data_IF_931111342389
#
_entry.id   IF_931111342389
#
_cell.length_a   1.000
_cell.length_b   1.000
_cell.length_c   1.000
_cell.angle_alpha   90.00
_cell.angle_beta   90.00
_cell.angle_gamma   90.00
#
_symmetry.space_group_name_H-M   'P 1'
#
loop_
_entity.id
_entity.type
_entity.pdbx_description
1 polymer ?
#
# COMPACT_ATOMS: atom_id res chain seq x y z
N UNK A 1 12.13 -4.05 2.31
CA UNK A 1 10.99 -3.63 1.58
C UNK A 1 11.61 -3.76 -0.36
N UNK A 2 11.08 -4.28 -0.59
CA UNK A 2 11.39 -4.38 -2.53
C UNK A 2 11.08 -3.39 -3.00
N UNK A 3 11.47 -3.45 -4.04
CA UNK A 3 10.84 -2.02 -5.17
C UNK A 3 9.69 -2.05 -5.60
N UNK A 4 9.03 -2.98 -5.20
CA UNK A 4 7.30 -3.15 -5.91
C UNK A 4 6.72 -2.89 -4.53
N UNK A 5 7.09 -3.22 -3.28
CA UNK A 5 6.27 -2.44 -2.82
C UNK A 5 6.15 -0.88 -2.77
N UNK A 6 7.04 -0.35 -2.89
CA UNK A 6 7.00 1.23 -2.77
C UNK A 6 6.11 1.40 -4.11
N UNK A 7 6.72 0.98 -5.33
CA UNK A 7 5.70 1.07 -6.67
C UNK A 7 4.08 1.33 -6.38
N UNK A 8 3.65 0.15 -5.54
CA UNK A 8 2.47 -0.20 -5.67
C UNK A 8 1.88 0.90 -4.80
N UNK A 9 2.20 1.23 -3.59
CA UNK A 9 1.86 2.39 -2.45
C UNK A 9 2.31 3.71 -3.00
N UNK A 10 3.27 3.86 -4.25
CA UNK A 10 3.31 5.36 -5.27
C UNK A 10 1.71 5.30 -6.01
N UNK A 11 1.51 4.31 -6.57
CA UNK A 11 0.00 3.53 -7.83
C UNK A 11 -0.89 4.48 -7.06
N UNK A 12 -1.19 3.58 -5.75
CA UNK A 12 -2.01 4.27 -4.72
C UNK A 12 -2.23 4.97 -4.49
N UNK A 13 -1.79 6.22 -4.06
CA UNK A 13 -1.34 7.87 -3.71
C UNK A 13 -1.60 8.53 -4.83
N UNK A 14 -1.05 8.16 -6.17
CA UNK A 14 -1.07 8.48 -7.14
C UNK A 14 -2.94 8.42 -7.93
N UNK A 15 -3.62 6.86 -7.48
CA UNK A 15 -5.16 6.57 -8.27
C UNK A 15 -6.07 7.12 -6.92
N UNK A 16 -6.09 7.60 -5.54
CA UNK A 16 -6.41 7.64 -4.92
C UNK A 16 -7.25 6.18 -4.52
N UNK A 17 -6.33 4.93 -4.82
CA UNK A 17 -7.26 4.03 -4.46
C UNK A 17 -6.56 2.82 -3.21
N UNK A 18 -7.48 2.29 -3.11
CA UNK A 18 -6.97 1.79 -1.84
C UNK A 18 -6.22 0.49 -1.90
N UNK A 19 -5.41 -0.34 -1.16
CA UNK A 19 -4.15 -1.34 -1.53
C UNK A 19 -4.63 -2.06 -0.73
N UNK A 20 -5.20 -3.09 -1.61
CA UNK A 20 -5.33 -4.72 -1.44
C UNK A 20 -4.50 -5.62 -1.09
N UNK A 21 -3.62 -5.89 0.52
CA UNK A 21 -2.88 -6.99 0.46
C UNK A 21 -3.02 -7.58 1.61
N UNK A 22 -2.09 -8.79 1.38
CA UNK A 22 -2.06 -9.42 2.90
C UNK A 22 -0.96 -9.46 3.51
N UNK A 23 0.05 -9.11 3.02
CA UNK A 23 1.33 -8.41 3.65
C UNK A 23 1.19 -7.72 4.37
N UNK A 24 1.67 -8.11 5.73
CA UNK A 24 1.82 -7.11 6.76
C UNK A 24 2.35 -5.81 7.03
N UNK A 25 4.22 -6.46 5.87
CA UNK A 25 4.96 -5.09 5.88
C UNK A 25 4.29 -3.65 4.88
N UNK A 26 4.12 -4.38 3.95
CA UNK A 26 3.32 -3.66 2.46
C UNK A 26 2.46 -2.82 3.26
N UNK A 27 1.17 -3.47 4.29
CA UNK A 27 0.28 -2.53 4.91
C UNK A 27 0.87 -1.80 5.45
N UNK A 28 1.86 -1.75 6.87
CA UNK A 28 2.24 -1.18 7.57
C UNK A 28 3.12 0.15 6.76
N UNK A 29 3.28 -0.13 5.33
CA UNK A 29 3.85 0.71 4.83
C UNK A 29 2.93 1.74 4.35
N UNK A 30 1.94 1.11 3.36
CA UNK A 30 0.88 2.12 3.15
C UNK A 30 -0.12 2.74 3.76
N UNK A 31 -0.14 2.19 5.33
CA UNK A 31 -0.74 3.05 6.24
C UNK A 31 0.08 4.46 6.85
N UNK A 32 1.25 4.09 6.66
CA UNK A 32 2.10 5.28 7.06
C UNK A 32 2.33 6.53 5.85
N UNK A 33 1.90 5.94 4.54
CA UNK A 33 2.11 6.68 4.01
C UNK A 33 0.39 7.42 3.17
N UNK A 34 -1.02 7.08 4.22
CA UNK A 34 -2.15 7.39 4.38
C UNK A 34 -2.78 6.95 3.56
N UNK A 35 -2.27 5.76 2.88
CA UNK A 35 -3.08 5.12 1.45
C UNK A 35 -3.92 4.19 2.86
N UNK A 36 -5.43 3.96 2.36
CA UNK A 36 -6.49 3.33 2.68
C UNK A 36 -6.12 1.74 2.53
N UNK A 37 -6.01 0.80 3.32
CA UNK A 37 -5.54 -0.45 3.13
C UNK A 37 -6.78 -1.23 2.86
N UNK A 38 -7.73 -2.36 2.47
CA UNK A 38 -8.09 -3.45 2.43
C UNK A 38 -8.04 -5.32 2.73
N UNK A 39 -8.33 -5.30 4.22
CA UNK A 39 -7.76 -7.20 3.76
C UNK A 39 -9.68 -7.89 3.62
N UNK A 40 -8.96 -9.36 3.75
CA UNK A 40 -9.92 -10.19 3.58
C UNK A 40 -10.21 -10.82 4.91
#
# INVERSE_FOLDING_TARGET
>A
MYAYDAYLVQCAMQTNSPLLTLDLGLRAAAEKMSVQTLEA
#
